data_IF_680630480269
#
_entry.id   IF_680630480269
#
_cell.length_a   1.000
_cell.length_b   1.000
_cell.length_c   1.000
_cell.angle_alpha   90.00
_cell.angle_beta   90.00
_cell.angle_gamma   90.00
#
_symmetry.space_group_name_H-M   'P 1'
#
loop_
_entity.id
_entity.type
_entity.pdbx_description
1 polymer ?
#
# COMPACT_ATOMS: atom_id res chain seq x y z
N UNK A 1 77.35 -11.35 21.96
CA UNK A 1 77.30 -10.29 21.05
C UNK A 1 76.38 -9.86 20.24
N UNK A 2 75.30 -9.56 19.97
CA UNK A 2 73.97 -9.48 18.66
C UNK A 2 74.68 -8.66 17.82
N UNK A 3 74.85 -9.06 16.75
CA UNK A 3 74.62 -8.70 15.43
C UNK A 3 74.21 -7.11 15.19
N UNK A 4 74.52 -6.19 14.81
CA UNK A 4 74.17 -5.07 14.27
C UNK A 4 72.57 -4.93 13.65
N UNK A 5 72.96 -6.31 12.29
CA UNK A 5 71.83 -6.45 11.38
C UNK A 5 70.87 -7.10 12.16
N UNK A 6 70.80 -8.07 13.71
CA UNK A 6 69.32 -8.75 13.91
C UNK A 6 69.12 -7.59 15.24
N UNK A 7 69.84 -6.66 15.25
CA UNK A 7 68.60 -5.36 16.46
C UNK A 7 68.24 -4.77 15.44
N UNK A 8 68.80 -4.58 14.16
CA UNK A 8 68.04 -3.47 13.57
C UNK A 8 66.60 -4.65 12.72
N UNK A 9 66.67 -5.71 12.30
CA UNK A 9 65.59 -6.44 12.04
C UNK A 9 64.44 -6.62 13.26
N UNK A 10 65.06 -6.74 14.53
CA UNK A 10 64.13 -6.60 15.48
C UNK A 10 63.26 -5.25 15.70
N UNK A 11 63.99 -4.51 15.74
CA UNK A 11 62.85 -2.83 15.80
C UNK A 11 62.14 -2.85 14.28
N UNK A 12 62.49 -3.20 13.58
CA UNK A 12 61.58 -3.39 11.92
C UNK A 12 60.18 -4.39 12.71
N UNK A 13 60.52 -5.77 13.43
CA UNK A 13 59.21 -6.00 13.75
C UNK A 13 58.36 -5.98 14.60
N UNK A 14 59.14 -5.33 15.52
CA UNK A 14 58.27 -4.48 16.67
C UNK A 14 57.43 -3.68 16.68
N UNK A 15 58.06 -2.81 15.30
CA UNK A 15 57.56 -1.56 14.56
C UNK A 15 56.05 -2.51 13.94
N UNK A 16 56.04 -3.18 13.21
CA UNK A 16 55.13 -4.17 12.64
C UNK A 16 53.83 -4.55 13.36
N UNK A 17 54.55 -5.08 14.18
CA UNK A 17 53.54 -5.46 15.74
C UNK A 17 52.87 -5.05 15.96
N UNK A 18 53.63 -3.34 16.42
CA UNK A 18 52.47 -2.71 17.10
C UNK A 18 51.18 -1.56 15.99
N UNK A 19 51.83 -1.73 14.20
CA UNK A 19 50.58 -1.35 13.38
C UNK A 19 49.49 -2.44 13.57
N UNK A 20 50.29 -3.80 13.40
CA UNK A 20 49.14 -4.95 13.14
C UNK A 20 48.29 -5.12 14.31
N UNK A 21 49.51 -4.43 15.38
CA UNK A 21 47.94 -4.94 16.82
C UNK A 21 46.99 -3.49 16.72
N UNK A 22 47.50 -1.85 16.25
CA UNK A 22 46.30 -1.03 16.20
C UNK A 22 45.36 -1.35 15.46
N UNK A 23 46.06 -1.97 13.83
CA UNK A 23 44.67 -2.03 13.15
C UNK A 23 43.81 -3.60 13.26
N UNK A 24 44.33 -4.52 14.32
CA UNK A 24 43.41 -5.35 14.45
C UNK A 24 42.27 -4.56 15.92
N UNK A 25 42.61 -3.39 16.60
CA UNK A 25 41.85 -2.85 17.51
C UNK A 25 40.76 -2.06 16.76
N UNK A 26 41.51 -0.78 15.78
CA UNK A 26 40.43 -0.71 14.64
C UNK A 26 39.57 -1.60 14.06
N UNK A 27 39.50 -3.07 13.74
CA UNK A 27 38.98 -3.60 13.02
C UNK A 27 37.85 -3.99 13.76
N UNK A 28 38.45 -4.76 15.32
CA UNK A 28 37.32 -5.27 16.26
C UNK A 28 36.24 -4.13 17.17
N UNK A 29 36.88 -2.80 16.28
CA UNK A 29 35.50 -1.66 16.90
C UNK A 29 34.56 -1.46 15.65
N UNK A 30 35.05 -1.64 14.62
CA UNK A 30 34.20 -1.88 13.28
C UNK A 30 33.29 -2.73 13.30
N UNK A 31 33.81 -4.27 13.41
CA UNK A 31 32.72 -5.06 13.65
C UNK A 31 32.02 -4.76 15.09
N UNK A 32 32.34 -4.39 16.07
CA UNK A 32 30.74 -4.33 16.90
C UNK A 32 30.16 -3.52 16.92
N UNK A 33 30.14 -2.47 16.11
CA UNK A 33 29.44 -1.00 16.07
C UNK A 33 28.61 -2.06 14.68
N UNK A 34 28.98 -2.84 13.85
CA UNK A 34 28.41 -3.39 12.27
C UNK A 34 27.57 -4.54 13.04
N UNK A 35 28.10 -5.18 13.99
CA UNK A 35 27.19 -6.31 15.09
C UNK A 35 26.07 -5.90 16.00
N UNK A 36 26.30 -4.16 16.33
CA UNK A 36 25.14 -3.66 16.76
C UNK A 36 24.33 -3.00 16.01
N UNK A 37 24.49 -2.68 14.96
CA UNK A 37 23.71 -1.78 13.86
C UNK A 37 22.66 -3.31 13.13
N UNK A 38 23.55 -4.79 12.93
CA UNK A 38 22.66 -5.96 12.71
C UNK A 38 21.76 -6.00 13.58
N UNK A 39 21.78 -6.14 14.59
CA UNK A 39 21.11 -6.85 15.59
C UNK A 39 20.21 -5.62 16.02
N UNK A 40 20.30 -4.31 15.81
CA UNK A 40 19.21 -3.00 15.86
C UNK A 40 18.72 -3.78 14.69
N UNK A 41 18.55 -3.24 13.29
CA UNK A 41 17.94 -4.21 12.28
C UNK A 41 17.04 -5.55 12.16
N UNK A 42 17.61 -6.45 12.86
CA UNK A 42 17.06 -7.57 12.95
C UNK A 42 15.74 -7.41 14.06
N UNK A 43 15.61 -6.67 15.28
CA UNK A 43 14.56 -6.33 15.96
C UNK A 43 13.75 -5.41 15.34
N UNK A 44 13.99 -4.26 14.56
CA UNK A 44 13.26 -3.75 13.96
C UNK A 44 12.34 -4.11 12.98
N UNK A 45 13.19 -5.38 12.32
CA UNK A 45 12.48 -6.28 10.72
C UNK A 45 11.09 -7.39 11.84
N UNK A 46 11.66 -7.60 12.92
CA UNK A 46 10.76 -8.52 13.17
C UNK A 46 9.60 -7.74 13.78
N UNK A 47 9.84 -6.74 14.54
CA UNK A 47 8.96 -5.53 14.64
C UNK A 47 7.59 -5.30 13.76
N UNK A 48 8.46 -4.75 12.35
CA UNK A 48 7.36 -4.15 11.11
C UNK A 48 6.82 -6.32 10.19
N UNK A 49 7.96 -7.34 10.78
CA UNK A 49 6.96 -8.60 10.04
C UNK A 49 5.33 -8.55 11.49
N UNK A 50 5.25 -8.53 12.34
CA UNK A 50 4.72 -8.66 13.58
C UNK A 50 3.36 -7.64 12.92
N UNK A 51 3.92 -6.27 12.93
CA UNK A 51 2.74 -5.08 12.57
C UNK A 51 2.33 -5.55 11.06
N UNK A 52 3.00 -6.06 10.00
CA UNK A 52 2.14 -6.58 9.05
C UNK A 52 1.14 -7.86 8.62
N UNK A 53 1.67 -8.52 9.95
CA UNK A 53 0.80 -9.89 10.47
C UNK A 53 -0.77 -9.59 11.00
N UNK A 54 -0.56 -8.69 11.74
CA UNK A 54 -1.69 -7.92 12.48
C UNK A 54 -2.79 -7.02 11.41
N UNK A 55 -2.19 -5.70 10.69
CA UNK A 55 -2.66 -5.85 9.51
C UNK A 55 -3.44 -6.71 8.34
N UNK A 56 -2.65 -8.01 7.94
CA UNK A 56 -3.08 -8.49 7.22
C UNK A 56 -4.64 -9.32 8.18
N UNK A 57 -4.42 -9.79 9.18
CA UNK A 57 -5.43 -10.57 10.27
C UNK A 57 -6.34 -9.68 10.03
N UNK A 58 -6.28 -8.86 10.18
CA UNK A 58 -7.57 -7.39 10.42
C UNK A 58 -8.06 -7.16 9.43
N UNK A 59 -7.37 -6.87 8.00
CA UNK A 59 -7.91 -7.22 6.74
C UNK A 59 -8.35 -7.83 6.09
N UNK A 60 -8.50 -9.43 6.48
CA UNK A 60 -9.14 -10.36 6.37
C UNK A 60 -10.30 -10.62 6.73
N UNK A 61 -10.48 -10.20 8.10
CA UNK A 61 -11.99 -10.38 9.15
C UNK A 61 -12.71 -8.80 8.26
N UNK A 62 -12.49 -7.73 8.19
CA UNK A 62 -12.83 -6.94 7.59
C UNK A 62 -13.68 -7.61 6.06
N UNK A 63 -12.78 -7.77 5.23
CA UNK A 63 -13.18 -8.23 3.89
C UNK A 63 -13.89 -9.60 3.48
N UNK A 64 -14.27 -10.51 4.69
CA UNK A 64 -15.02 -11.29 4.99
C UNK A 64 -16.15 -10.78 5.33
N UNK A 65 -16.31 -10.05 6.28
CA UNK A 65 -17.20 -9.20 6.70
C UNK A 65 -17.81 -8.55 5.49
N UNK A 66 -17.01 -7.62 4.58
CA UNK A 66 -17.68 -6.85 3.10
C UNK A 66 -18.53 -7.81 2.66
N UNK A 67 -17.76 -8.85 1.98
CA UNK A 67 -18.06 -10.32 0.95
C UNK A 67 -19.32 -10.81 1.69
N UNK A 68 -19.59 -11.24 2.71
CA UNK A 68 -20.65 -11.37 3.15
C UNK A 68 -21.72 -10.62 2.97
N UNK A 69 -22.03 -9.37 3.35
CA UNK A 69 -22.89 -7.96 3.10
C UNK A 69 -22.81 -8.04 1.63
N UNK A 70 -21.91 -8.17 0.62
CA UNK A 70 -22.32 -7.97 -0.68
C UNK A 70 -22.70 -9.02 -1.42
N UNK A 71 -22.84 -10.38 -1.04
CA UNK A 71 -23.24 -11.55 -1.21
C UNK A 71 -24.89 -11.37 -0.95
N UNK A 72 -25.51 -10.68 0.22
CA UNK A 72 -27.03 -10.59 0.32
C UNK A 72 -27.14 -9.10 -0.20
N UNK A 73 -26.95 -8.23 -0.38
CA UNK A 73 -27.20 -7.64 -1.43
C UNK A 73 -27.75 -8.30 -2.76
N UNK A 74 -26.31 -8.62 -3.43
CA UNK A 74 -26.04 -9.22 -4.83
C UNK A 74 -26.93 -10.28 -4.71
N UNK A 75 -27.97 -10.89 -3.99
CA UNK A 75 -29.08 -11.70 -3.83
C UNK A 75 -30.41 -10.90 -4.06
N UNK A 76 -30.45 -9.70 -3.87
CA UNK A 76 -31.66 -8.85 -3.76
C UNK A 76 -31.72 -8.32 -5.55
N UNK A 77 -30.67 -8.56 -6.07
CA UNK A 77 -30.72 -7.10 -7.30
C UNK A 77 -30.61 -8.46 -8.54
N UNK A 78 -31.46 -7.65 -9.41
CA UNK A 78 -31.65 -8.40 -10.75
C UNK A 78 -30.51 -9.29 -11.60
N UNK A 79 -30.07 -10.38 -12.46
CA UNK A 79 -29.14 -10.77 -12.65
C UNK A 79 -28.33 -10.10 -13.89
N UNK A 80 -29.35 -9.51 -14.42
CA UNK A 80 -29.32 -8.57 -15.49
C UNK A 80 -28.50 -7.23 -15.13
N UNK A 81 -29.00 -6.66 -13.89
CA UNK A 81 -28.50 -5.41 -13.48
C UNK A 81 -27.24 -5.51 -12.87
N UNK A 82 -26.96 -6.80 -12.36
CA UNK A 82 -25.53 -7.41 -11.59
C UNK A 82 -24.21 -7.72 -12.35
N UNK A 83 -24.58 -8.54 -13.55
CA UNK A 83 -24.00 -8.44 -14.27
C UNK A 83 -23.27 -7.32 -15.08
N UNK A 84 -23.99 -6.46 -15.52
CA UNK A 84 -24.03 -4.89 -15.93
C UNK A 84 -22.83 -4.04 -14.86
N UNK A 85 -22.97 -4.35 -13.58
CA UNK A 85 -22.51 -4.02 -12.82
C UNK A 85 -21.32 -4.34 -12.98
N UNK A 86 -21.02 -5.63 -12.44
CA UNK A 86 -19.45 -6.55 -12.28
C UNK A 86 -18.92 -6.10 -13.74
N UNK A 87 -19.37 -5.88 -15.15
CA UNK A 87 -18.50 -5.71 -15.70
C UNK A 87 -18.03 -4.07 -15.89
N UNK A 88 -18.89 -3.36 -15.40
CA UNK A 88 -18.31 -1.96 -15.34
C UNK A 88 -17.15 -1.69 -14.67
N UNK A 89 -17.60 -2.58 -12.94
CA UNK A 89 -16.57 -2.48 -12.11
C UNK A 89 -15.35 -2.99 -12.39
N UNK A 90 -15.30 -3.93 -13.15
CA UNK A 90 -13.71 -4.67 -13.58
C UNK A 90 -13.14 -3.74 -14.69
N UNK A 91 -13.84 -3.08 -15.32
CA UNK A 91 -13.43 -2.32 -16.43
C UNK A 91 -12.80 -0.93 -15.80
N UNK A 92 -13.36 -0.60 -14.64
CA UNK A 92 -13.03 1.03 -13.79
C UNK A 92 -11.51 0.73 -13.81
N UNK A 93 -10.16 1.46 -13.55
CA UNK A 93 -9.08 1.26 -13.01
C UNK A 93 -9.65 1.65 -11.32
N UNK A 94 -10.43 2.10 -10.94
CA UNK A 94 -10.44 2.41 -9.06
C UNK A 94 -11.83 1.17 -8.26
N UNK A 95 -12.32 0.55 -9.82
CA UNK A 95 -13.01 -0.12 -9.47
C UNK A 95 -14.54 0.24 -8.78
N UNK A 96 -14.99 1.78 -8.87
CA UNK A 96 -16.22 2.29 -8.91
C UNK A 96 -16.51 2.28 -10.46
N UNK A 97 -17.83 1.44 -9.92
CA UNK A 97 -19.14 1.33 -11.39
C UNK A 97 -20.12 2.08 -10.91
N UNK A 98 -20.69 2.52 -9.65
CA UNK A 98 -21.45 3.74 -9.59
C UNK A 98 -20.77 5.13 -8.75
N UNK A 99 -20.99 6.39 -9.64
CA UNK A 99 -20.30 7.78 -9.16
C UNK A 99 -21.40 9.11 -8.95
N UNK A 100 -21.45 9.66 -8.19
CA UNK A 100 -22.09 10.55 -7.89
C UNK A 100 -21.97 11.90 -9.44
N UNK A 101 -22.79 13.03 -9.11
CA UNK A 101 -22.34 13.99 -9.93
C UNK A 101 -22.22 14.94 -9.26
N UNK A 102 -20.88 15.31 -8.97
CA UNK A 102 -20.28 16.73 -8.29
C UNK A 102 -20.16 17.52 -9.62
N UNK A 103 -20.41 18.66 -8.97
CA UNK A 103 -20.03 19.99 -9.68
C UNK A 103 -20.54 20.23 -11.55
N UNK A 104 -21.55 19.37 -11.45
CA UNK A 104 -22.41 19.04 -12.57
C UNK A 104 -21.73 18.24 -14.10
N UNK A 105 -20.61 17.80 -13.50
CA UNK A 105 -19.68 16.42 -13.73
C UNK A 105 -19.56 15.32 -12.83
N UNK A 106 -19.37 14.24 -14.03
CA UNK A 106 -18.83 12.81 -13.56
C UNK A 106 -17.81 12.80 -12.80
N UNK A 107 -18.24 11.98 -11.67
CA UNK A 107 -17.69 11.93 -10.13
C UNK A 107 -16.65 10.92 -10.80
N UNK A 108 -16.01 10.20 -11.99
CA UNK A 108 -15.61 8.92 -12.13
C UNK A 108 -14.36 9.61 -13.21
N UNK A 109 -15.29 10.33 -14.20
CA UNK A 109 -14.45 10.41 -15.19
C UNK A 109 -14.36 12.50 -15.45
N UNK A 110 -14.91 12.68 -14.94
CA UNK A 110 -14.54 14.36 -14.56
C UNK A 110 -15.49 15.04 -16.14
N UNK A 111 -16.04 14.62 -16.69
CA UNK A 111 -16.86 15.04 -18.09
C UNK A 111 -18.18 15.92 -17.33
N UNK A 112 -18.56 16.86 -17.82
CA UNK A 112 -19.67 17.29 -17.71
C UNK A 112 -20.70 16.51 -18.14
N UNK A 113 -21.62 17.03 -17.72
CA UNK A 113 -23.13 16.38 -17.85
C UNK A 113 -24.01 17.57 -17.67
N UNK A 114 -24.74 17.49 -19.45
CA UNK A 114 -25.98 18.04 -19.61
C UNK A 114 -27.03 18.38 -18.68
N UNK A 115 -27.17 19.94 -18.10
CA UNK A 115 -28.60 20.17 -17.49
C UNK A 115 -29.79 18.80 -17.38
N UNK A 116 -30.01 18.95 -18.93
CA UNK A 116 -30.98 17.72 -18.62
C UNK A 116 -30.86 16.26 -18.58
N UNK A 117 -29.97 15.76 -18.44
CA UNK A 117 -29.22 14.71 -17.56
C UNK A 117 -29.13 14.86 -15.98
N UNK A 118 -28.62 15.83 -15.64
CA UNK A 118 -28.64 16.07 -14.13
C UNK A 118 -30.15 15.83 -13.51
N UNK A 119 -30.96 16.79 -14.17
CA UNK A 119 -32.33 16.63 -13.63
C UNK A 119 -33.07 15.33 -14.07
N UNK A 120 -32.51 14.67 -14.99
CA UNK A 120 -33.44 13.42 -15.25
C UNK A 120 -32.51 12.20 -14.08
N UNK A 121 -31.19 12.20 -13.66
CA UNK A 121 -30.60 11.95 -12.48
C UNK A 121 -31.56 12.06 -11.38
N UNK A 122 -31.77 13.09 -10.84
CA UNK A 122 -32.69 13.71 -9.67
C UNK A 122 -33.49 13.16 -9.78
N UNK A 123 -34.35 12.89 -10.67
CA UNK A 123 -36.16 12.06 -10.49
C UNK A 123 -35.80 10.55 -10.42
N UNK A 124 -34.80 10.14 -10.24
CA UNK A 124 -34.31 8.15 -9.64
C UNK A 124 -35.22 7.80 -10.59
N UNK A 125 -35.80 7.90 -11.60
CA UNK A 125 -37.32 7.02 -12.22
C UNK A 125 -36.55 5.99 -13.44
N UNK A 126 -35.04 6.37 -13.29
CA UNK A 126 -34.15 5.54 -14.45
C UNK A 126 -32.93 5.27 -13.79
N UNK A 127 -31.84 3.54 -14.52
CA UNK A 127 -30.37 3.94 -14.19
C UNK A 127 -29.94 4.53 -15.40
N UNK A 128 -29.39 5.99 -15.14
CA UNK A 128 -28.61 6.55 -16.49
C UNK A 128 -26.78 6.11 -15.95
N UNK A 129 -26.24 6.21 -17.26
CA UNK A 129 -24.96 5.79 -17.29
C UNK A 129 -24.03 7.15 -18.00
N UNK A 130 -23.27 7.22 -17.72
CA UNK A 130 -22.11 7.89 -18.75
C UNK A 130 -22.02 8.12 -19.59
N UNK A 131 -21.93 8.63 -20.66
CA UNK A 131 -21.95 8.77 -22.08
C UNK A 131 -20.12 8.55 -22.35
N UNK A 132 -19.28 8.86 -21.44
CA UNK A 132 -17.80 8.65 -21.89
C UNK A 132 -17.13 8.04 -21.19
N UNK A 133 -17.76 7.23 -19.89
CA UNK A 133 -16.74 6.63 -19.04
C UNK A 133 -17.59 5.10 -18.75
N UNK A 134 -18.87 5.05 -19.16
CA UNK A 134 -20.04 3.84 -19.04
C UNK A 134 -20.26 3.89 -17.44
N UNK A 135 -20.05 4.25 -16.48
CA UNK A 135 -20.01 4.13 -14.77
C UNK A 135 -21.87 4.93 -14.46
N UNK A 136 -22.66 3.98 -13.99
CA UNK A 136 -23.31 4.66 -13.70
C UNK A 136 -23.74 5.46 -12.83
N UNK A 137 -24.48 6.74 -12.92
CA UNK A 137 -24.97 8.05 -12.11
C UNK A 137 -25.83 7.97 -11.25
N UNK A 138 -25.37 8.40 -10.14
CA UNK A 138 -26.38 8.65 -8.88
C UNK A 138 -26.43 10.36 -8.57
N UNK A 139 -27.15 10.48 -8.03
CA UNK A 139 -27.16 11.78 -7.12
C UNK A 139 -26.50 11.18 -5.87
N UNK A 140 -25.96 12.66 -5.21
CA UNK A 140 -25.22 12.58 -4.31
C UNK A 140 -25.86 12.38 -2.76
N UNK A 141 -26.79 12.28 -2.58
CA UNK A 141 -28.13 12.21 -1.52
C UNK A 141 -28.01 10.80 -1.17
N UNK A 142 -28.37 9.55 -2.65
CA UNK A 142 -28.30 8.18 -2.49
C UNK A 142 -26.61 7.86 -1.86
N UNK A 143 -25.38 8.25 -2.10
CA UNK A 143 -24.37 8.07 -1.35
C UNK A 143 -24.17 8.48 -0.22
N UNK A 144 -24.77 9.40 -0.10
CA UNK A 144 -25.05 9.83 1.79
C UNK A 144 -25.44 9.25 2.35
N UNK A 145 -26.63 8.04 2.02
CA UNK A 145 -27.59 7.43 2.65
C UNK A 145 -27.02 6.03 2.46
N UNK A 146 -26.33 5.51 1.85
CA UNK A 146 -25.80 4.58 1.44
C UNK A 146 -24.59 4.41 2.37
N UNK A 147 -23.99 5.35 2.80
CA UNK A 147 -22.84 5.10 3.92
C UNK A 147 -23.11 4.57 5.38
N UNK A 148 -24.54 3.65 5.54
CA UNK A 148 -25.01 3.21 7.06
C UNK A 148 -23.52 1.39 6.80
#
# INVERSE_FOLDING_TARGET
>A
KISPQTSCHFKLYNKKIKEFNFLIEEKKLVIADSEATLADRKTDLENKKSELDEIISDTQKEEEGLYKKSEKVEAIIEDRLLTAYKRIRSNARNGLAVVPVQRDACGGCFNQIPPQRQLDIKSRKKIIVCEYCGRILVDDEIIKEGHL
#
